data_IF_256892365458
#
_entry.id   IF_256892365458
#
_cell.length_a   1.000
_cell.length_b   1.000
_cell.length_c   1.000
_cell.angle_alpha   90.00
_cell.angle_beta   90.00
_cell.angle_gamma   90.00
#
_symmetry.space_group_name_H-M   'P 1'
#
loop_
_entity.id
_entity.type
_entity.pdbx_description
1 polymer ?
#
# COMPACT_ATOMS: atom_id res chain seq x y z
N UNK A 1 15.84 -7.44 -3.89
CA UNK A 1 14.95 -8.74 -4.41
C UNK A 1 13.56 -8.19 -5.74
N UNK A 2 13.57 -8.89 -6.61
CA UNK A 2 12.17 -8.76 -7.22
C UNK A 2 11.77 -9.76 -7.76
N UNK A 3 9.93 -9.74 -7.69
CA UNK A 3 9.40 -10.72 -7.75
C UNK A 3 8.60 -10.54 -9.42
N UNK A 4 8.99 -11.45 -10.17
CA UNK A 4 8.36 -11.32 -11.21
C UNK A 4 7.34 -12.44 -11.32
N UNK A 5 6.11 -12.11 -12.70
CA UNK A 5 5.15 -12.51 -12.59
C UNK A 5 5.76 -14.19 -13.77
N UNK A 6 4.52 -14.84 -12.91
CA UNK A 6 4.90 -16.35 -13.60
C UNK A 6 4.72 -16.39 -14.83
N UNK A 7 3.63 -15.47 -15.28
CA UNK A 7 2.39 -15.27 -16.82
C UNK A 7 2.65 -14.40 -17.50
N UNK A 8 2.56 -13.88 -18.69
CA UNK A 8 2.76 -12.68 -19.70
C UNK A 8 1.07 -11.73 -19.80
N UNK A 9 0.29 -13.17 -19.04
CA UNK A 9 -1.08 -12.32 -18.54
C UNK A 9 -1.58 -11.53 -17.53
N UNK A 10 -0.26 -11.08 -16.88
CA UNK A 10 -0.21 -10.30 -15.88
C UNK A 10 0.96 -9.26 -15.80
N UNK A 11 1.68 -8.08 -15.10
CA UNK A 11 2.77 -7.32 -14.87
C UNK A 11 3.60 -7.84 -15.12
N UNK A 12 4.83 -7.47 -15.63
CA UNK A 12 5.83 -8.55 -15.66
C UNK A 12 7.03 -8.43 -13.58
N UNK A 13 6.62 -7.09 -13.32
CA UNK A 13 7.01 -6.86 -11.93
C UNK A 13 5.91 -6.95 -11.10
N UNK A 14 6.01 -7.84 -10.20
CA UNK A 14 4.64 -7.82 -8.90
C UNK A 14 5.16 -6.84 -7.73
N UNK A 15 6.35 -6.95 -7.31
CA UNK A 15 6.89 -6.05 -6.25
C UNK A 15 8.55 -6.36 -6.33
N UNK A 16 9.02 -5.68 -5.31
CA UNK A 16 10.27 -4.97 -5.69
C UNK A 16 10.87 -4.75 -4.09
N UNK A 17 11.54 -4.89 -4.07
CA UNK A 17 12.66 -3.83 -2.83
C UNK A 17 14.37 -4.06 -2.79
N UNK A 18 14.75 -2.58 -2.75
CA UNK A 18 16.42 -2.65 -2.63
C UNK A 18 16.78 -2.97 -1.10
N UNK A 19 16.32 -3.64 -0.54
CA UNK A 19 16.60 -3.93 0.86
C UNK A 19 15.90 -4.88 1.08
N UNK A 20 16.84 -6.07 2.06
CA UNK A 20 16.78 -7.10 2.30
C UNK A 20 16.94 -8.02 1.48
N UNK A 21 15.75 -9.52 1.75
CA UNK A 21 15.70 -10.86 1.52
C UNK A 21 14.40 -10.97 1.08
N UNK A 22 14.10 -11.56 0.12
CA UNK A 22 12.71 -12.26 -0.23
C UNK A 22 12.62 -13.52 0.66
N UNK A 23 12.08 -14.19 1.74
CA UNK A 23 12.17 -15.35 2.08
C UNK A 23 10.59 -16.34 1.20
N UNK A 24 10.46 -17.66 0.82
CA UNK A 24 9.07 -18.14 0.97
C UNK A 24 8.97 -19.00 1.91
N UNK A 25 9.63 -18.97 2.44
CA UNK A 25 9.53 -19.82 3.79
C UNK A 25 9.20 -19.03 5.21
N UNK A 26 8.99 -18.13 5.39
CA UNK A 26 8.51 -17.68 6.46
C UNK A 26 7.18 -17.43 6.15
N UNK A 27 6.29 -17.95 7.71
CA UNK A 27 5.29 -18.65 8.18
C UNK A 27 4.38 -17.59 7.07
N UNK A 28 3.03 -18.38 6.33
CA UNK A 28 1.69 -18.24 5.52
C UNK A 28 0.95 -17.38 6.57
N UNK A 29 0.75 -16.48 7.26
CA UNK A 29 0.72 -15.93 8.06
C UNK A 29 1.07 -14.16 8.06
N UNK A 30 1.79 -13.59 7.63
CA UNK A 30 2.14 -12.11 7.23
C UNK A 30 1.32 -11.68 6.21
N UNK A 31 1.90 -10.83 6.05
CA UNK A 31 0.71 -9.63 5.18
C UNK A 31 1.29 -9.68 3.60
N UNK A 32 2.78 -9.87 3.35
CA UNK A 32 3.21 -10.51 2.33
C UNK A 32 2.67 -11.54 1.60
N UNK A 33 2.93 -12.22 2.35
CA UNK A 33 2.00 -14.01 1.72
C UNK A 33 0.50 -13.35 1.33
N UNK A 34 -0.45 -13.37 2.19
CA UNK A 34 -2.00 -12.72 1.64
C UNK A 34 -1.77 -11.92 0.51
N UNK A 35 -0.77 -10.66 0.44
CA UNK A 35 -0.59 -10.01 -1.30
C UNK A 35 -0.35 -11.09 -2.22
N UNK A 36 0.68 -12.07 -1.95
CA UNK A 36 0.96 -12.87 -2.77
C UNK A 36 0.08 -13.67 -3.12
N UNK A 37 -0.83 -14.66 -2.05
CA UNK A 37 -2.01 -15.11 -2.85
C UNK A 37 -3.06 -14.74 -3.93
N UNK A 38 -3.00 -13.06 -3.35
CA UNK A 38 -3.97 -12.15 -3.85
C UNK A 38 -3.57 -12.13 -5.75
N UNK A 39 -2.22 -11.83 -5.59
CA UNK A 39 -1.78 -11.75 -7.22
C UNK A 39 -1.42 -13.41 -7.70
N UNK A 40 -1.36 -14.18 -6.76
CA UNK A 40 -2.24 -15.51 -7.99
C UNK A 40 -3.47 -15.84 -8.27
N UNK A 41 -4.34 -15.50 -7.53
CA UNK A 41 -5.71 -15.60 -7.92
C UNK A 41 -6.07 -14.68 -8.90
N UNK A 42 -5.38 -13.52 -9.16
CA UNK A 42 -5.77 -12.73 -10.31
C UNK A 42 -4.65 -13.16 -11.63
N UNK A 43 -3.82 -14.00 -11.26
CA UNK A 43 -3.16 -14.63 -12.52
C UNK A 43 -3.61 -15.40 -12.87
N UNK A 44 -4.23 -16.38 -12.16
CA UNK A 44 -4.94 -17.64 -12.21
C UNK A 44 -6.86 -17.04 -13.52
N UNK A 45 -7.03 -15.82 -12.94
CA UNK A 45 -8.16 -15.40 -13.19
C UNK A 45 -7.85 -15.06 -14.83
N UNK A 46 -6.94 -14.54 -14.45
CA UNK A 46 -5.96 -13.51 -16.28
C UNK A 46 -6.36 -14.61 -17.38
N UNK A 47 -5.72 -16.65 -16.98
CA UNK A 47 -5.50 -17.21 -17.86
C UNK A 47 -6.39 -17.61 -18.56
N UNK A 48 -8.01 -17.21 -18.56
CA UNK A 48 -9.22 -17.97 -18.79
C UNK A 48 -9.74 -16.82 -19.46
N UNK A 49 -9.01 -15.37 -19.74
CA UNK A 49 -9.62 -14.25 -20.48
C UNK A 49 -9.31 -14.29 -21.67
N UNK A 50 -10.46 -13.36 -22.69
CA UNK A 50 -10.18 -12.61 -23.67
C UNK A 50 -8.83 -12.09 -24.16
N UNK A 51 -7.66 -12.35 -25.23
CA UNK A 51 -6.84 -12.04 -25.46
C UNK A 51 -6.40 -10.34 -25.57
N UNK A 52 -8.24 -9.72 -25.64
CA UNK A 52 -9.05 -7.86 -25.87
C UNK A 52 -8.49 -7.62 -24.25
N UNK A 53 -9.04 -8.48 -23.15
CA UNK A 53 -8.73 -8.14 -21.59
C UNK A 53 -7.43 -8.12 -21.38
N UNK A 54 -6.65 -8.86 -22.14
CA UNK A 54 -5.12 -9.01 -21.26
C UNK A 54 -4.22 -8.69 -22.61
N UNK A 55 -4.28 -7.71 -22.86
CA UNK A 55 -3.14 -7.15 -24.21
C UNK A 55 -2.86 -6.13 -23.65
N UNK A 56 -3.08 -5.25 -22.37
CA UNK A 56 -2.37 -4.38 -21.78
C UNK A 56 -1.09 -4.88 -21.06
N UNK A 57 -1.64 -6.37 -20.55
CA UNK A 57 -0.10 -6.76 -19.68
C UNK A 57 0.83 -7.39 -20.90
N UNK A 58 0.25 -7.95 -22.10
CA UNK A 58 1.30 -8.00 -23.13
C UNK A 58 1.87 -6.56 -23.70
N UNK A 59 1.28 -5.92 -23.89
CA UNK A 59 2.57 -4.89 -24.09
C UNK A 59 3.28 -3.99 -22.90
N UNK A 60 2.96 -4.35 -21.69
CA UNK A 60 3.86 -3.60 -20.65
C UNK A 60 5.35 -5.10 -20.49
N UNK A 61 4.99 -6.51 -21.33
CA UNK A 61 6.17 -7.51 -20.91
C UNK A 61 6.49 -7.10 -22.61
N UNK A 62 6.78 -6.15 -23.44
CA UNK A 62 6.96 -6.29 -24.33
C UNK A 62 7.72 -5.00 -24.02
N UNK A 63 7.58 -3.93 -23.62
CA UNK A 63 8.25 -2.90 -22.17
C UNK A 63 9.59 -3.43 -21.93
N UNK A 64 9.08 -4.25 -21.31
CA UNK A 64 9.73 -4.89 -20.23
C UNK A 64 10.92 -5.76 -20.49
N UNK A 65 11.03 -6.22 -21.94
CA UNK A 65 11.48 -7.32 -22.56
C UNK A 65 12.45 -5.98 -23.47
N UNK A 66 12.36 -5.38 -23.96
CA UNK A 66 12.74 -4.47 -24.23
C UNK A 66 13.57 -3.50 -23.84
N UNK A 67 13.71 -3.33 -22.24
CA UNK A 67 14.70 -2.67 -21.45
C UNK A 67 15.79 -3.49 -21.40
N UNK A 68 15.62 -4.87 -21.30
CA UNK A 68 16.74 -6.25 -21.75
C UNK A 68 17.32 -5.88 -22.85
N UNK A 69 16.92 -5.51 -23.65
CA UNK A 69 17.33 -5.56 -25.20
C UNK A 69 18.47 -4.05 -25.97
N UNK A 70 17.59 -2.93 -24.76
CA UNK A 70 18.59 -1.58 -25.09
C UNK A 70 19.60 -1.00 -24.73
N UNK A 71 20.17 -2.25 -24.28
CA UNK A 71 21.38 -2.11 -23.88
C UNK A 71 22.78 -2.62 -24.26
N UNK A 72 22.05 -3.13 -25.59
CA UNK A 72 22.79 -3.77 -26.35
C UNK A 72 22.79 -3.65 -28.01
N UNK A 73 22.15 -2.81 -28.07
CA UNK A 73 21.36 -2.34 -29.62
C UNK A 73 20.30 -1.18 -29.57
N UNK A 74 20.82 -0.16 -30.16
CA UNK A 74 20.63 0.96 -31.05
C UNK A 74 20.66 2.54 -30.43
N UNK A 75 22.05 3.08 -30.66
CA UNK A 75 22.23 4.26 -30.96
C UNK A 75 21.51 5.18 -32.15
N UNK A 76 20.68 4.56 -32.88
CA UNK A 76 20.05 5.38 -34.43
C UNK A 76 18.94 5.82 -34.55
N UNK A 77 18.13 6.01 -33.83
CA UNK A 77 16.71 6.84 -33.65
C UNK A 77 16.38 7.81 -32.53
N UNK A 78 17.32 7.77 -31.39
CA UNK A 78 17.18 9.18 -30.60
C UNK A 78 17.78 10.46 -31.42
N UNK A 79 16.89 11.27 -31.34
CA UNK A 79 17.54 12.27 -31.71
C UNK A 79 18.91 13.08 -30.56
N UNK A 80 18.99 13.69 -31.28
CA UNK A 80 20.50 13.98 -30.64
C UNK A 80 20.30 14.98 -29.49
N UNK A 81 19.71 15.59 -29.47
CA UNK A 81 18.70 16.18 -28.22
C UNK A 81 18.13 15.47 -27.11
N UNK A 82 17.53 13.98 -27.33
CA UNK A 82 17.33 13.00 -26.17
C UNK A 82 18.60 12.43 -25.66
N UNK A 83 20.01 12.29 -26.62
CA UNK A 83 20.69 11.92 -26.01
C UNK A 83 21.85 12.38 -25.37
N UNK A 84 21.71 13.64 -25.83
CA UNK A 84 22.34 14.95 -24.74
C UNK A 84 21.81 14.96 -23.16
N UNK A 85 20.06 14.84 -23.84
CA UNK A 85 19.23 15.17 -22.14
C UNK A 85 19.52 13.88 -21.47
N UNK A 86 19.78 12.35 -21.91
CA UNK A 86 20.16 11.37 -21.21
C UNK A 86 21.10 11.40 -20.54
N UNK A 87 22.71 12.04 -21.25
CA UNK A 87 23.81 11.71 -20.43
C UNK A 87 23.70 13.18 -19.27
N UNK A 88 22.97 14.32 -19.38
CA UNK A 88 22.40 15.46 -18.25
C UNK A 88 21.81 14.99 -17.40
N UNK A 89 20.80 13.74 -17.58
CA UNK A 89 20.21 13.25 -16.36
C UNK A 89 20.68 12.22 -15.78
N UNK A 90 21.75 11.01 -16.04
CA UNK A 90 22.72 10.45 -15.51
C UNK A 90 23.68 11.31 -14.70
N UNK A 91 24.31 12.13 -15.29
CA UNK A 91 25.74 13.49 -14.69
C UNK A 91 24.32 13.88 -13.73
N UNK A 92 23.55 14.15 -13.53
CA UNK A 92 22.40 14.72 -12.49
C UNK A 92 22.35 13.64 -11.36
N UNK A 93 21.79 12.53 -11.58
CA UNK A 93 21.76 11.70 -11.03
C UNK A 93 22.89 11.05 -9.79
N UNK A 94 24.06 11.22 -10.96
CA UNK A 94 25.43 10.75 -9.85
C UNK A 94 25.73 12.16 -9.56
N UNK A 95 25.52 13.38 -9.30
CA UNK A 95 25.74 14.29 -8.19
C UNK A 95 25.04 14.31 -7.09
N UNK A 96 23.81 14.10 -7.43
CA UNK A 96 22.66 14.13 -6.34
C UNK A 96 22.59 13.01 -5.45
N UNK A 97 23.33 11.78 -5.90
CA UNK A 97 23.37 10.45 -5.49
C UNK A 97 24.58 10.93 -4.25
N UNK A 98 25.41 11.00 -4.89
CA UNK A 98 26.51 11.45 -3.93
C UNK A 98 26.35 13.02 -2.93
N UNK A 99 25.30 13.86 -3.21
CA UNK A 99 24.97 14.42 -1.93
C UNK A 99 24.23 13.90 -1.12
N UNK A 100 23.84 12.66 -0.95
CA UNK A 100 22.77 11.79 -0.43
C UNK A 100 21.40 12.17 -0.51
N UNK A 101 21.19 11.86 -1.93
CA UNK A 101 19.79 12.08 -2.21
C UNK A 101 19.85 10.40 -3.33
N UNK A 102 18.00 10.33 -2.88
CA UNK A 102 17.78 9.38 -3.63
C UNK A 102 17.40 10.00 -4.86
N UNK A 103 17.14 9.10 -6.09
CA UNK A 103 16.96 10.38 -7.81
C UNK A 103 15.58 9.17 -8.84
N UNK A 104 14.36 10.29 -8.86
CA UNK A 104 13.57 9.12 -9.18
C UNK A 104 13.25 9.79 -10.48
N UNK A 105 12.08 9.05 -11.38
CA UNK A 105 12.20 9.32 -12.94
C UNK A 105 10.78 9.99 -12.65
N UNK A 106 10.70 11.32 -13.29
CA UNK A 106 8.97 11.70 -13.26
C UNK A 106 8.55 11.04 -14.36
N UNK A 107 8.71 10.50 -15.38
CA UNK A 107 8.24 9.83 -16.18
C UNK A 107 8.09 8.24 -15.74
N UNK A 108 8.10 8.00 -14.74
CA UNK A 108 7.72 6.72 -14.28
C UNK A 108 6.82 7.56 -14.25
N UNK A 109 6.33 8.28 -12.86
CA UNK A 109 5.22 8.82 -12.26
C UNK A 109 4.17 8.56 -13.16
N UNK A 110 4.12 9.30 -14.01
CA UNK A 110 3.45 9.94 -15.23
C UNK A 110 2.90 8.24 -15.71
N UNK A 111 3.40 7.15 -15.91
CA UNK A 111 3.10 5.60 -16.39
C UNK A 111 2.36 5.27 -15.25
N UNK A 112 2.36 5.63 -14.02
CA UNK A 112 1.43 4.77 -13.43
C UNK A 112 -0.16 5.27 -12.79
N UNK A 113 -0.15 6.61 -12.93
CA UNK A 113 -1.34 7.67 -13.01
C UNK A 113 -1.75 8.45 -14.12
N UNK A 114 -3.14 8.62 -14.04
CA UNK A 114 -3.82 9.66 -14.95
C UNK A 114 -3.01 10.96 -15.18
N UNK A 115 -2.57 11.69 -16.95
CA UNK A 115 -2.60 12.62 -16.87
C UNK A 115 -2.00 13.32 -15.95
N UNK A 116 -4.09 13.94 -15.72
CA UNK A 116 -4.29 14.78 -14.88
C UNK A 116 -3.91 15.01 -13.07
N UNK A 117 -3.82 13.40 -12.98
CA UNK A 117 -3.29 13.18 -11.37
C UNK A 117 -1.61 12.89 -11.13
N UNK A 118 -1.20 13.18 -12.42
CA UNK A 118 0.25 12.72 -12.41
C UNK A 118 0.59 14.21 -12.28
N UNK A 119 0.45 15.44 -13.39
CA UNK A 119 0.24 16.24 -13.27
C UNK A 119 0.43 17.55 -12.33
N UNK A 120 -0.75 17.31 -11.57
CA UNK A 120 -0.95 17.36 -10.27
C UNK A 120 -0.12 16.94 -8.87
N UNK A 121 0.39 16.01 -8.73
CA UNK A 121 1.13 15.05 -7.89
C UNK A 121 2.90 15.85 -8.20
N UNK A 122 3.24 15.94 -9.56
CA UNK A 122 3.96 16.28 -10.07
C UNK A 122 4.84 17.91 -9.37
N UNK A 123 3.72 18.79 -9.77
CA UNK A 123 3.63 20.14 -9.46
C UNK A 123 3.18 20.25 -7.82
N UNK A 124 2.49 19.33 -7.22
CA UNK A 124 2.36 19.92 -5.75
C UNK A 124 3.89 19.36 -4.96
N UNK A 125 4.85 18.10 -5.76
CA UNK A 125 6.06 17.97 -5.61
C UNK A 125 7.57 18.72 -5.54
N UNK A 126 7.34 19.36 -7.17
CA UNK A 126 8.21 20.33 -7.04
C UNK A 126 8.03 21.84 -6.83
N UNK A 127 7.05 22.02 -5.96
CA UNK A 127 6.83 23.65 -5.69
C UNK A 127 7.65 23.40 -4.03
N UNK A 128 7.91 22.27 -3.24
CA UNK A 128 8.41 22.33 -2.40
C UNK A 128 10.24 21.68 -2.42
N UNK A 129 10.40 22.13 -3.24
CA UNK A 129 11.85 21.88 -3.85
C UNK A 129 12.63 22.67 -3.64
N UNK A 130 14.12 22.76 -3.22
CA UNK A 130 15.15 23.68 -3.29
C UNK A 130 15.08 24.90 -4.35
N UNK A 131 14.44 26.15 -3.98
CA UNK A 131 14.45 27.34 -5.20
C UNK A 131 15.49 26.96 -6.15
N UNK A 132 16.54 26.53 -5.82
CA UNK A 132 17.48 25.65 -7.28
C UNK A 132 17.79 24.74 -8.00
N UNK A 133 17.00 24.23 -7.65
CA UNK A 133 16.49 22.49 -8.41
C UNK A 133 15.18 22.88 -9.14
N UNK A 134 15.13 23.20 -10.13
CA UNK A 134 14.14 22.48 -11.33
C UNK A 134 13.76 21.18 -11.73
N UNK A 135 12.86 20.24 -10.62
CA UNK A 135 12.93 19.17 -11.33
C UNK A 135 12.33 18.64 -12.30
N UNK A 136 11.23 19.56 -12.61
CA UNK A 136 10.73 19.34 -13.79
C UNK A 136 11.20 19.76 -15.30
N UNK A 137 12.25 20.49 -15.09
CA UNK A 137 13.20 21.12 -16.36
C UNK A 137 14.44 19.72 -16.06
N UNK A 138 14.85 19.05 -15.56
CA UNK A 138 15.62 17.94 -15.45
C UNK A 138 14.73 16.73 -15.17
N UNK A 139 13.30 16.63 -15.33
CA UNK A 139 12.50 15.51 -15.15
C UNK A 139 13.09 14.90 -13.99
N UNK A 140 13.77 14.80 -12.87
CA UNK A 140 13.70 13.36 -11.58
C UNK A 140 13.30 14.31 -10.73
N UNK A 141 12.48 13.73 -9.66
CA UNK A 141 12.78 13.85 -8.26
C UNK A 141 13.43 13.50 -7.18
N UNK A 142 14.27 14.62 -6.70
CA UNK A 142 15.01 14.13 -5.77
C UNK A 142 14.51 13.94 -4.44
N UNK A 143 14.98 12.98 -3.53
CA UNK A 143 14.37 12.63 -1.97
C UNK A 143 15.78 12.17 -1.14
N UNK A 144 15.69 12.59 -0.15
CA UNK A 144 16.89 12.54 0.59
C UNK A 144 17.24 10.96 1.00
N UNK A 145 17.69 11.01 1.21
CA UNK A 145 18.21 8.70 0.91
C UNK A 145 17.65 8.75 2.78
N UNK A 146 17.62 9.68 3.87
CA UNK A 146 17.47 9.59 5.33
C UNK A 146 16.83 10.39 5.38
N UNK A 147 15.40 9.87 5.93
CA UNK A 147 14.62 10.74 6.58
C UNK A 147 15.38 11.65 7.69
N UNK A 148 14.63 12.92 6.97
CA UNK A 148 14.73 14.22 8.45
C UNK A 148 14.23 14.75 9.30
N UNK A 149 12.78 13.77 9.33
CA UNK A 149 12.22 13.80 10.32
C UNK A 149 10.95 12.24 9.98
N UNK A 150 11.05 11.44 11.21
CA UNK A 150 10.27 10.23 11.62
C UNK A 150 9.38 10.70 12.53
N UNK A 151 7.91 10.38 12.16
CA UNK A 151 6.95 10.13 13.76
C UNK A 151 6.32 9.07 13.46
N UNK A 152 6.14 8.12 14.43
CA UNK A 152 5.83 6.79 14.27
C UNK A 152 7.10 5.43 14.14
N UNK A 153 6.51 4.35 13.73
CA UNK A 153 4.98 3.82 14.08
C UNK A 153 4.57 4.23 15.04
N UNK A 154 3.01 4.79 15.48
CA UNK A 154 2.41 4.30 16.54
C UNK A 154 1.69 3.51 17.12
N UNK A 155 1.50 2.86 16.55
CA UNK A 155 1.00 0.67 16.48
C UNK A 155 2.29 0.04 16.56
N UNK A 156 1.64 -0.83 18.03
CA UNK A 156 2.94 -1.59 18.27
C UNK A 156 2.27 -2.92 17.94
N UNK A 157 1.43 -3.20 17.45
CA UNK A 157 0.40 -4.37 16.89
C UNK A 157 0.46 -4.59 15.31
N UNK A 158 1.12 -6.22 15.40
CA UNK A 158 1.07 -7.29 13.95
C UNK A 158 0.61 -8.10 14.26
N UNK A 159 -1.01 -7.48 13.50
CA UNK A 159 -2.05 -8.67 13.14
C UNK A 159 -3.00 -8.68 11.93
N UNK A 160 -3.33 -9.53 11.77
CA UNK A 160 -4.04 -10.06 10.15
C UNK A 160 -5.42 -10.65 10.31
N UNK A 161 -5.59 -10.80 9.25
CA UNK A 161 -7.29 -11.26 9.15
C UNK A 161 -7.83 -12.64 9.15
N UNK A 162 -6.60 -13.50 9.53
CA UNK A 162 -6.78 -15.30 9.71
C UNK A 162 -6.54 -15.36 11.26
N UNK A 163 -6.89 -16.66 11.48
CA UNK A 163 -7.08 -16.93 12.63
C UNK A 163 -5.80 -16.43 13.31
N UNK A 164 -5.69 -16.40 14.80
CA UNK A 164 -6.70 -15.74 15.89
C UNK A 164 -8.51 -14.44 15.53
N UNK A 165 -8.35 -13.95 14.75
CA UNK A 165 -8.98 -12.90 14.04
C UNK A 165 -10.19 -12.92 13.61
N UNK A 166 -10.57 -14.33 13.14
CA UNK A 166 -11.59 -14.59 12.29
C UNK A 166 -12.45 -15.92 12.85
N UNK A 167 -12.24 -15.71 14.58
CA UNK A 167 -12.90 -17.43 15.54
C UNK A 167 -14.06 -17.12 15.47
N UNK A 168 -14.99 -16.41 14.83
CA UNK A 168 -16.59 -16.15 14.52
C UNK A 168 -16.66 -16.87 13.19
N UNK A 169 -16.01 -16.38 12.62
CA UNK A 169 -15.92 -17.12 10.97
C UNK A 169 -14.72 -17.96 10.54
N UNK A 170 -14.23 -18.81 11.03
CA UNK A 170 -12.83 -19.60 10.73
C UNK A 170 -12.55 -20.02 9.37
N UNK A 171 -13.60 -20.28 8.34
CA UNK A 171 -13.30 -20.50 6.80
C UNK A 171 -13.32 -18.78 6.56
N UNK A 172 -13.40 -17.78 6.67
CA UNK A 172 -13.17 -16.40 6.10
C UNK A 172 -12.65 -15.13 6.86
N UNK A 173 -12.17 -14.27 6.16
CA UNK A 173 -11.01 -13.13 6.79
C UNK A 173 -11.74 -12.72 7.77
N UNK A 174 -11.13 -12.53 8.99
CA UNK A 174 -11.39 -11.57 9.80
C UNK A 174 -12.11 -9.62 9.21
N UNK A 175 -11.56 -9.72 7.89
CA UNK A 175 -12.24 -8.10 7.38
C UNK A 175 -10.88 -7.19 7.39
N UNK A 176 -10.50 -6.58 6.26
CA UNK A 176 -9.76 -5.05 7.23
C UNK A 176 -9.68 -3.98 8.02
N UNK A 177 -11.46 -3.77 7.68
CA UNK A 177 -12.22 -2.74 8.39
C UNK A 177 -11.65 -2.89 10.11
N UNK A 178 -12.48 -4.34 10.09
CA UNK A 178 -12.71 -4.57 11.97
C UNK A 178 -11.01 -4.64 12.68
N UNK A 179 -10.45 -5.43 11.65
CA UNK A 179 -8.81 -5.45 12.16
C UNK A 179 -7.61 -3.72 12.59
N UNK A 180 -8.25 -3.11 11.38
CA UNK A 180 -7.80 -1.95 11.60
C UNK A 180 -8.62 -0.87 13.14
N UNK A 181 -9.94 -0.87 12.64
CA UNK A 181 -10.44 -0.37 14.31
C UNK A 181 -10.23 -1.31 15.15
N UNK A 182 -9.80 -2.48 15.60
CA UNK A 182 -9.37 -3.23 16.73
C UNK A 182 -7.59 -2.96 17.05
N UNK A 183 -7.13 -2.45 16.16
CA UNK A 183 -5.95 -2.03 16.32
C UNK A 183 -5.70 -0.95 16.52
N UNK A 184 -6.71 0.27 16.25
CA UNK A 184 -6.44 1.78 17.08
C UNK A 184 -7.39 1.46 18.55
N UNK A 185 -8.15 0.49 18.72
CA UNK A 185 -8.69 0.20 19.97
C UNK A 185 -7.77 -0.13 21.29
N UNK A 186 -6.46 -1.20 20.43
CA UNK A 186 -5.44 -1.45 21.02
C UNK A 186 -4.66 -0.39 22.01
N UNK A 187 -4.39 0.33 20.59
CA UNK A 187 -3.33 1.26 20.97
C UNK A 187 -3.99 2.45 21.90
N UNK A 188 -4.87 2.41 22.36
CA UNK A 188 -5.71 3.23 23.43
C UNK A 188 -6.28 2.82 25.48
N UNK A 189 -6.25 1.54 24.08
CA UNK A 189 -6.79 0.54 25.24
C UNK A 189 -8.24 0.85 25.98
N UNK A 190 -9.09 1.29 24.99
CA UNK A 190 -10.13 1.99 24.85
C UNK A 190 -10.85 1.22 24.13
N UNK A 191 -12.52 0.83 24.47
CA UNK A 191 -13.52 1.28 25.71
C UNK A 191 -12.68 0.12 27.08
N UNK A 192 -12.50 0.90 28.43
CA UNK A 192 -12.34 0.53 29.55
C UNK A 192 -13.35 -1.38 29.89
N UNK A 193 -14.02 -1.55 29.20
CA UNK A 193 -14.90 -2.30 29.34
C UNK A 193 -14.52 -3.70 28.64
N UNK A 194 -12.89 -3.96 28.08
CA UNK A 194 -12.29 -4.59 27.67
C UNK A 194 -10.91 -5.14 28.25
N UNK A 195 -10.74 -6.54 28.89
CA UNK A 195 -9.34 -6.46 29.57
C UNK A 195 -8.33 -6.37 28.41
N UNK A 196 -7.65 -5.41 28.47
CA UNK A 196 -6.61 -5.33 27.60
C UNK A 196 -5.60 -5.78 27.96
N UNK A 197 -4.98 -6.44 28.81
CA UNK A 197 -3.76 -7.44 29.29
C UNK A 197 -3.74 -8.75 28.19
N UNK A 198 -5.43 -9.29 28.10
CA UNK A 198 -5.40 -10.47 26.99
C UNK A 198 -5.95 -9.92 25.98
N UNK A 199 -5.54 -8.87 25.11
CA UNK A 199 -5.55 -8.47 23.75
C UNK A 199 -3.72 -8.45 23.72
N UNK A 200 -3.03 -8.60 22.94
CA UNK A 200 -1.40 -9.38 22.88
C UNK A 200 -1.25 -8.23 21.62
N UNK A 201 0.07 -7.82 21.51
CA UNK A 201 0.92 -6.97 20.57
C UNK A 201 0.59 -7.95 19.43
N UNK A 202 0.87 -8.92 19.66
CA UNK A 202 1.80 -10.11 18.57
C UNK A 202 0.57 -11.37 18.60
N UNK A 203 -0.09 -11.83 17.31
CA UNK A 203 -0.37 -13.24 17.40
C UNK A 203 0.20 -14.25 17.92
N UNK A 204 -0.20 -14.79 18.90
CA UNK A 204 0.13 -16.55 19.33
C UNK A 204 -1.25 -17.53 18.82
N UNK A 205 -0.71 -19.06 18.48
CA UNK A 205 -1.83 -19.53 18.33
C UNK A 205 -2.91 -20.25 19.25
N UNK A 206 -2.52 -19.63 20.71
CA UNK A 206 -3.36 -19.77 21.65
C UNK A 206 -4.61 -18.94 22.11
N UNK A 207 -4.25 -17.83 21.26
CA UNK A 207 -5.43 -17.20 21.24
C UNK A 207 -7.13 -17.18 20.92
N UNK A 208 -6.91 -18.16 20.07
CA UNK A 208 -8.33 -18.83 19.65
C UNK A 208 -9.05 -19.59 21.19
N UNK A 209 -8.49 -19.66 22.01
CA UNK A 209 -9.00 -19.83 23.41
C UNK A 209 -9.73 -19.06 24.22
N UNK A 210 -8.64 -17.83 24.25
CA UNK A 210 -8.58 -16.97 24.87
C UNK A 210 -10.06 -16.04 25.14
N UNK A 211 -11.40 -16.17 26.07
CA UNK A 211 -12.44 -15.88 25.76
C UNK A 211 -12.67 -14.24 26.09
N UNK A 212 -11.64 -13.60 26.51
CA UNK A 212 -11.97 -11.91 26.98
C UNK A 212 -11.19 -11.32 25.39
N UNK A 213 -10.47 -11.93 24.86
CA UNK A 213 -9.71 -11.93 22.88
C UNK A 213 -10.86 -12.27 22.36
N UNK A 214 -11.38 -13.36 22.19
CA UNK A 214 -12.83 -13.47 21.20
C UNK A 214 -13.62 -12.87 21.22
N UNK A 215 -14.44 -12.15 22.41
CA UNK A 215 -15.25 -11.42 23.00
C UNK A 215 -14.74 -10.40 22.23
N UNK A 216 -13.77 -9.47 22.26
CA UNK A 216 -13.09 -8.22 21.63
C UNK A 216 -13.57 -8.33 20.31
N UNK A 217 -12.55 -9.15 19.56
CA UNK A 217 -12.39 -9.47 18.29
C UNK A 217 -14.27 -9.88 17.45
N UNK A 218 -14.89 -10.49 17.99
CA UNK A 218 -16.51 -10.63 17.49
C UNK A 218 -17.41 -9.34 18.04
N UNK A 219 -17.34 -8.56 18.90
CA UNK A 219 -18.16 -7.41 19.25
C UNK A 219 -17.48 -6.33 17.96
N UNK A 220 -16.27 -5.96 17.69
CA UNK A 220 -15.34 -4.86 16.33
C UNK A 220 -15.97 -5.81 14.90
N UNK A 221 -15.91 -6.76 14.84
CA UNK A 221 -16.82 -7.36 13.67
C UNK A 221 -18.50 -7.34 13.95
N UNK A 222 -18.80 -7.82 14.61
CA UNK A 222 -20.38 -6.99 14.35
C UNK A 222 -20.63 -5.76 14.52
N UNK A 223 -19.55 -5.06 15.39
CA UNK A 223 -19.67 -3.03 15.02
C UNK A 223 -19.33 -2.90 13.98
N UNK A 224 -18.98 -3.71 13.19
CA UNK A 224 -18.54 -2.59 12.02
C UNK A 224 -19.45 -3.57 10.65
N UNK A 225 -20.91 -4.43 11.22
CA UNK A 225 -21.20 -5.09 10.17
C UNK A 225 -20.48 -5.38 9.07
N UNK A 226 -20.04 -6.55 9.24
CA UNK A 226 -19.11 -7.14 8.48
C UNK A 226 -19.64 -8.29 7.45
N UNK A 227 -19.56 -7.90 6.05
CA UNK A 227 -20.66 -9.08 4.84
C UNK A 227 -19.48 -9.97 4.60
N UNK A 228 -19.74 -11.18 4.54
CA UNK A 228 -18.99 -12.13 4.01
C UNK A 228 -19.65 -12.82 2.67
N UNK A 229 -18.21 -12.25 1.86
CA UNK A 229 -18.73 -12.68 0.29
C UNK A 229 -17.53 -14.12 0.46
N UNK A 230 -17.76 -15.06 -0.91
CA UNK A 230 -16.93 -16.00 -0.64
C UNK A 230 -15.45 -16.44 -0.74
N UNK A 231 -15.20 -14.88 -1.38
CA UNK A 231 -13.75 -15.06 -1.07
C UNK A 231 -12.74 -13.20 -0.97
N UNK A 232 -14.19 -12.89 -0.36
CA UNK A 232 -13.70 -11.43 0.75
C UNK A 232 -14.91 -11.42 1.88
N UNK A 233 -14.11 -10.67 2.76
CA UNK A 233 -14.69 -10.28 4.04
C UNK A 233 -15.00 -8.38 3.76
N UNK A 234 -15.67 -8.00 4.04
CA UNK A 234 -15.53 -6.40 3.82
C UNK A 234 -16.65 -5.47 4.78
N UNK A 235 -16.74 -4.03 4.77
CA UNK A 235 -17.36 -3.67 5.93
C UNK A 235 -17.36 -2.08 4.90
N UNK A 236 -18.33 -1.32 5.40
CA UNK A 236 -18.45 -0.16 4.28
C UNK A 236 -17.69 0.87 5.51
N UNK A 237 -17.01 2.11 4.61
CA UNK A 237 -16.51 3.01 5.79
C UNK A 237 -17.67 4.11 6.68
N UNK A 238 -19.15 3.75 6.16
CA UNK A 238 -19.96 4.34 6.99
C UNK A 238 -20.19 3.11 8.43
N UNK A 239 -20.16 2.05 7.91
CA UNK A 239 -19.84 0.97 9.24
C UNK A 239 -18.70 1.10 10.16
N UNK A 240 -17.38 1.55 9.29
CA UNK A 240 -16.56 1.70 10.66
C UNK A 240 -16.67 2.91 11.27
N UNK A 241 -17.63 4.07 11.15
CA UNK A 241 -18.12 4.87 12.04
C UNK A 241 -18.83 4.86 13.20
N UNK A 242 -19.74 3.97 12.38
CA UNK A 242 -20.76 3.38 13.08
C UNK A 242 -20.04 2.69 14.44
N UNK A 243 -19.21 1.99 14.15
CA UNK A 243 -18.31 0.76 15.10
C UNK A 243 -17.28 1.16 16.28
N UNK A 244 -17.14 2.34 15.52
CA UNK A 244 -15.80 3.39 16.46
C UNK A 244 -17.03 4.14 17.75
N UNK A 245 -17.97 4.54 16.96
CA UNK A 245 -18.97 5.18 18.11
C UNK A 245 -19.79 4.52 18.87
N UNK A 246 -19.66 2.64 18.45
CA UNK A 246 -20.00 2.10 19.56
C UNK A 246 -18.55 1.94 20.62
N UNK A 247 -17.63 1.60 20.01
CA UNK A 247 -16.60 2.13 21.41
C UNK A 247 -16.71 3.37 21.79
N UNK A 248 -17.47 3.99 21.81
CA UNK A 248 -17.75 5.45 22.53
C UNK A 248 -16.19 6.31 21.86
N UNK A 249 -15.94 5.90 20.66
CA UNK A 249 -14.84 7.35 20.25
C UNK A 249 -15.58 8.22 19.47
N UNK A 250 -15.58 9.69 19.43
CA UNK A 250 -16.12 10.69 18.55
C UNK A 250 -15.50 10.43 17.04
N UNK A 251 -16.39 9.99 16.14
CA UNK A 251 -15.65 9.77 14.81
C UNK A 251 -16.27 10.01 13.50
N UNK A 252 -15.68 10.81 12.71
CA UNK A 252 -16.53 11.39 11.44
C UNK A 252 -15.46 11.07 10.43
N UNK A 253 -16.55 11.03 9.34
CA UNK A 253 -16.05 10.25 8.09
C UNK A 253 -15.46 11.77 7.18
N UNK A 254 -14.20 11.52 6.42
CA UNK A 254 -13.91 12.80 5.84
C UNK A 254 -13.51 12.09 4.39
N UNK A 255 -13.06 13.45 3.56
CA UNK A 255 -11.88 13.15 2.43
C UNK A 255 -10.65 12.77 2.68
N UNK A 256 -9.63 12.37 2.66
CA UNK A 256 -8.29 12.47 2.49
C UNK A 256 -7.96 13.96 2.68
N UNK A 257 -7.16 14.45 3.49
CA UNK A 257 -6.51 15.22 3.85
C UNK A 257 -4.81 15.34 4.05
N UNK A 258 -3.80 15.64 3.13
CA UNK A 258 -2.41 15.20 3.92
C UNK A 258 -2.29 16.00 5.18
N UNK A 259 -2.62 17.37 5.37
CA UNK A 259 -2.24 18.21 6.28
C UNK A 259 -3.20 17.60 7.75
N UNK A 260 -4.12 17.57 7.52
CA UNK A 260 -5.00 16.68 9.02
C UNK A 260 -4.54 15.61 9.33
N UNK A 261 -3.92 14.46 8.72
CA UNK A 261 -3.44 13.71 8.82
C UNK A 261 -2.29 13.58 9.42
N UNK A 262 -1.19 14.31 9.02
CA UNK A 262 0.36 14.40 9.98
C UNK A 262 -0.27 15.28 11.08
N UNK A 263 -1.17 16.08 11.17
CA UNK A 263 -1.61 16.71 12.79
C UNK A 263 -1.83 15.89 13.29
N UNK A 264 -2.84 14.96 12.94
CA UNK A 264 -3.47 13.58 13.43
C UNK A 264 -2.25 12.88 14.29
N UNK A 265 -0.95 12.35 13.36
CA UNK A 265 0.05 12.10 13.61
C UNK A 265 0.76 12.29 14.45
N UNK A 266 1.29 13.84 14.88
CA UNK A 266 1.55 14.57 15.16
C UNK A 266 1.52 14.58 16.76
N UNK A 267 -0.14 14.12 16.92
CA UNK A 267 -0.97 14.58 18.42
C UNK A 267 -0.76 13.08 19.03
N UNK A 268 -0.44 11.70 17.99
CA UNK A 268 0.09 10.60 18.83
C UNK A 268 -1.42 10.25 18.19
N UNK A 269 -2.29 10.55 17.38
CA UNK A 269 -3.43 9.98 16.79
C UNK A 269 -3.24 9.09 15.82
N UNK A 270 -3.73 7.95 15.40
CA UNK A 270 -3.88 6.71 14.69
C UNK A 270 -4.78 7.19 13.57
N UNK A 271 -4.95 7.41 12.56
CA UNK A 271 -6.13 7.79 11.85
C UNK A 271 -6.53 6.46 11.02
N UNK A 272 -7.36 6.14 10.74
CA UNK A 272 -8.28 5.33 9.96
C UNK A 272 -8.62 5.48 9.25
N UNK A 273 -8.06 4.88 7.93
CA UNK A 273 -7.72 5.25 6.50
C UNK A 273 -8.73 3.96 5.49
N UNK A 274 -8.88 4.12 4.81
CA UNK A 274 -9.65 3.23 3.78
C UNK A 274 -9.83 4.12 1.95
N UNK A 275 -9.58 3.30 1.56
CA UNK A 275 -9.56 3.72 -0.14
C UNK A 275 -9.79 2.30 -1.17
N UNK A 276 -10.34 2.80 -2.15
CA UNK A 276 -10.50 1.80 -3.34
C UNK A 276 -9.79 2.32 -4.75
N UNK A 277 -9.35 1.10 -5.05
CA UNK A 277 -9.03 0.77 -6.13
C UNK A 277 -9.48 0.93 -7.45
N UNK A 278 -10.20 1.93 -8.19
CA UNK A 278 -10.90 2.03 -9.51
C UNK A 278 -10.03 1.47 -10.27
N UNK A 279 -10.72 0.19 -11.03
CA UNK A 279 -10.07 -0.36 -12.01
C UNK A 279 -10.64 0.08 -12.77
N UNK A 280 -10.44 0.93 -14.09
CA UNK A 280 -10.84 1.53 -15.07
C UNK A 280 -11.49 0.65 -15.72
N UNK A 281 -11.26 -0.09 -16.35
CA UNK A 281 -12.16 -1.22 -16.88
C UNK A 281 -12.58 -2.60 -15.99
N UNK A 282 -14.32 -2.76 -16.19
CA UNK A 282 -14.74 -3.88 -15.42
C UNK A 282 -14.72 -4.03 -13.76
N UNK A 283 -15.75 -3.94 -13.44
CA UNK A 283 -16.22 -3.88 -12.33
C UNK A 283 -16.20 -5.32 -11.47
N UNK A 284 -15.14 -5.76 -11.54
CA UNK A 284 -14.85 -7.57 -10.92
C UNK A 284 -14.31 -6.99 -9.56
N UNK A 285 -13.42 -6.43 -9.40
CA UNK A 285 -12.43 -6.44 -8.32
C UNK A 285 -12.49 -4.79 -7.76
N UNK A 286 -14.14 -4.10 -7.38
CA UNK A 286 -13.61 -3.26 -6.38
C UNK A 286 -13.18 -3.45 -5.11
N UNK A 287 -11.86 -3.77 -4.69
CA UNK A 287 -11.59 -3.97 -3.52
C UNK A 287 -11.13 -2.89 -2.86
N UNK A 288 -12.16 -2.21 -2.00
CA UNK A 288 -11.70 -1.53 -0.97
C UNK A 288 -11.01 -1.96 0.36
N UNK A 289 -10.01 -1.27 0.36
CA UNK A 289 -8.71 -1.92 1.28
C UNK A 289 -8.79 -0.73 2.76
N UNK A 290 -8.69 -1.23 3.75
CA UNK A 290 -9.04 -0.24 5.51
C UNK A 290 -7.67 -0.32 5.57
N UNK A 291 -7.03 0.56 6.58
CA UNK A 291 -5.62 0.24 7.05
C UNK A 291 -5.58 2.22 7.97
N UNK A 292 -4.49 1.42 9.00
CA UNK A 292 -4.48 2.39 10.18
C UNK A 292 -2.87 2.74 9.02
N UNK A 293 -3.26 4.43 9.16
CA UNK A 293 -1.89 5.88 9.09
C UNK A 293 -0.98 5.81 10.53
N UNK A 294 -0.16 5.46 11.21
CA UNK A 294 0.30 5.08 12.16
C UNK A 294 1.86 6.06 12.27
N UNK A 295 1.92 7.04 11.33
CA UNK A 295 3.41 7.18 11.56
C UNK A 295 3.79 8.24 9.57
N UNK A 296 4.97 9.12 9.53
CA UNK A 296 5.52 9.41 8.79
C UNK A 296 6.75 9.53 8.48
N UNK A 297 7.44 9.65 7.38
CA UNK A 297 8.67 10.32 6.91
C UNK A 297 8.85 10.89 6.43
N UNK A 298 9.18 12.65 6.66
CA UNK A 298 9.94 13.78 5.66
C UNK A 298 11.12 13.33 5.02
N UNK A 299 11.75 13.56 3.71
CA UNK A 299 12.71 13.66 3.33
C UNK A 299 13.00 14.14 2.22
#
# INVERSE_FOLDING_TARGET
YTIISATKKYYPVIAYSDVGSFSLQESYNDGSSILLDEYKKIMQYNEIQPDSIIDKYRKKWVEFENLKTEKLSDVSTRSLSDYAMSIKKEEQKKIWTNKGYECHDLGAIRNFLSKERADGYIRDICNHTDQNYNCEKVNLLLIKKYPIKTIGPLLKTSWHQRSPFNVDAPNKLAGCVPIAIAQIAKYYEWPVTYSWTHIPLRCNTNMEDDEFFKKFIKDIRSFSKVTYKDKATGATMGNAVKAFKKLNYSATLMDYKRSETIQEIQNNRPVFMGGDRKAIFFDIITKGHAWVCDGYEVR
#
